data_IF_907297870405
#
_entry.id   IF_907297870405
#
_cell.length_a   1.000
_cell.length_b   1.000
_cell.length_c   1.000
_cell.angle_alpha   90.00
_cell.angle_beta   90.00
_cell.angle_gamma   90.00
#
_symmetry.space_group_name_H-M   'P 1'
#
loop_
_entity.id
_entity.type
_entity.pdbx_description
1 polymer ?
#
# COMPACT_ATOMS: atom_id res chain seq x y z
N UNK A 1 1.27 -2.50 26.95
CA UNK A 1 0.29 -1.80 25.92
C UNK A 1 -0.81 -2.71 25.76
N UNK A 2 -1.80 -2.56 24.58
CA UNK A 2 -2.94 -3.31 23.83
C UNK A 2 -2.53 -4.22 22.80
N UNK A 3 -3.15 -5.65 22.74
CA UNK A 3 -2.96 -6.71 21.95
C UNK A 3 -2.78 -5.87 20.44
N UNK A 4 -3.57 -4.64 20.07
CA UNK A 4 -3.66 -4.43 18.65
C UNK A 4 -2.29 -3.75 18.41
N UNK A 5 -1.73 -2.90 19.27
CA UNK A 5 -0.39 -1.82 19.19
C UNK A 5 1.05 -3.02 19.50
N UNK A 6 0.76 -4.12 20.07
CA UNK A 6 1.81 -4.80 20.38
C UNK A 6 2.14 -5.76 18.86
N UNK A 7 1.05 -6.08 17.95
CA UNK A 7 0.66 -6.92 16.62
C UNK A 7 1.23 -6.02 15.25
N UNK A 8 1.09 -4.43 16.04
CA UNK A 8 1.36 -4.06 15.27
C UNK A 8 2.51 -3.51 15.06
N UNK A 9 3.64 -3.48 16.32
CA UNK A 9 5.05 -3.20 16.37
C UNK A 9 5.68 -4.41 15.82
N UNK A 10 4.75 -5.50 15.95
CA UNK A 10 6.14 -6.96 15.52
C UNK A 10 5.70 -6.78 13.88
N UNK A 11 4.80 -5.85 12.90
CA UNK A 11 4.56 -6.38 11.70
C UNK A 11 5.55 -5.02 11.17
N UNK A 12 5.55 -4.16 11.76
CA UNK A 12 6.06 -2.75 11.45
C UNK A 12 7.33 -2.75 11.69
N UNK A 13 8.16 -3.76 12.29
CA UNK A 13 9.86 -4.14 12.56
C UNK A 13 10.05 -4.72 11.45
N UNK A 14 9.38 -6.15 11.19
CA UNK A 14 9.65 -6.91 9.88
C UNK A 14 9.74 -5.65 8.78
N UNK A 15 8.24 -5.17 8.44
CA UNK A 15 8.24 -3.96 6.95
C UNK A 15 9.37 -3.21 7.43
N UNK A 16 10.09 -2.80 8.20
CA UNK A 16 11.05 -1.54 7.92
C UNK A 16 12.25 -2.45 7.33
N UNK A 17 12.49 -3.60 7.86
CA UNK A 17 13.80 -4.43 7.70
C UNK A 17 13.67 -4.37 5.75
N UNK A 18 12.57 -5.00 5.63
CA UNK A 18 11.91 -5.41 3.99
C UNK A 18 12.42 -4.08 3.13
N UNK A 19 12.03 -3.26 3.81
CA UNK A 19 12.05 -1.74 3.19
C UNK A 19 13.24 -0.89 3.08
N UNK A 20 14.18 -1.57 3.94
CA UNK A 20 15.57 -1.22 4.01
C UNK A 20 16.36 -2.06 2.81
N UNK A 21 16.38 -3.26 2.95
CA UNK A 21 17.02 -4.10 1.85
C UNK A 21 16.11 -3.56 0.59
N UNK A 22 15.11 -3.35 0.45
CA UNK A 22 14.66 -2.86 -1.09
C UNK A 22 15.53 -1.47 -1.16
N UNK A 23 15.54 -0.85 -0.63
CA UNK A 23 16.46 0.56 -0.80
C UNK A 23 17.61 -0.27 -1.01
N UNK A 24 18.56 -0.56 -0.63
CA UNK A 24 19.94 -1.30 -0.94
C UNK A 24 20.00 -1.43 -2.19
N UNK A 25 19.23 -2.28 -2.53
CA UNK A 25 18.95 -3.34 -3.63
C UNK A 25 18.80 -2.66 -4.88
N UNK A 26 17.59 -2.03 -4.62
CA UNK A 26 17.11 -1.22 -6.13
C UNK A 26 17.11 0.68 -5.74
N UNK A 27 17.99 1.40 -4.72
CA UNK A 27 17.70 2.53 -4.78
C UNK A 27 18.15 3.44 -5.99
N UNK A 28 18.66 3.36 -6.82
CA UNK A 28 19.29 3.65 -8.27
C UNK A 28 17.85 3.31 -9.32
N UNK A 29 17.28 2.66 -9.08
CA UNK A 29 16.20 1.97 -9.94
C UNK A 29 15.37 3.27 -10.05
N UNK A 30 15.33 3.56 -11.31
CA UNK A 30 14.45 4.58 -11.97
C UNK A 30 13.10 3.89 -12.34
N UNK A 31 11.83 4.32 -11.84
CA UNK A 31 10.58 3.86 -11.54
C UNK A 31 9.74 5.02 -12.35
N UNK A 32 9.87 5.73 -13.33
CA UNK A 32 9.35 6.11 -14.37
C UNK A 32 10.41 7.63 -14.91
N UNK A 33 9.74 8.59 -16.30
CA UNK A 33 10.61 9.42 -16.09
C UNK A 33 9.50 10.34 -16.27
N UNK A 34 10.03 12.01 -15.52
CA UNK A 34 9.40 13.36 -15.22
C UNK A 34 9.44 14.28 -16.75
N UNK A 35 8.13 14.69 -16.89
CA UNK A 35 8.23 15.49 -17.97
C UNK A 35 7.55 16.84 -17.67
N UNK A 36 8.14 17.96 -18.22
CA UNK A 36 7.87 19.07 -17.96
C UNK A 36 6.24 19.59 -17.65
N UNK A 37 5.14 18.98 -18.88
CA UNK A 37 3.45 18.58 -18.44
C UNK A 37 3.27 18.38 -17.27
N UNK A 38 3.81 17.18 -16.77
CA UNK A 38 3.26 16.77 -15.37
C UNK A 38 3.59 17.53 -14.29
N UNK A 39 4.72 18.12 -14.04
CA UNK A 39 5.39 19.06 -13.01
C UNK A 39 4.30 20.22 -13.02
N UNK A 40 3.66 21.05 -14.76
CA UNK A 40 2.18 22.48 -14.28
C UNK A 40 1.27 21.39 -13.99
N UNK A 41 0.86 20.16 -14.61
CA UNK A 41 -0.44 19.56 -14.31
C UNK A 41 -0.58 18.81 -12.35
N UNK A 42 0.19 18.93 -11.97
CA UNK A 42 0.15 18.39 -10.69
C UNK A 42 0.21 17.08 -10.47
N UNK A 43 1.28 16.49 -11.09
CA UNK A 43 1.86 14.91 -10.62
C UNK A 43 1.18 13.65 -11.32
N UNK A 44 0.22 14.11 -12.56
CA UNK A 44 -0.54 13.33 -13.31
C UNK A 44 0.50 12.33 -13.89
N UNK A 45 -0.02 11.25 -13.40
CA UNK A 45 0.94 9.83 -13.94
C UNK A 45 2.35 9.93 -13.23
N UNK A 46 2.78 10.51 -12.47
CA UNK A 46 3.34 10.52 -11.79
C UNK A 46 4.11 9.49 -10.44
N UNK A 47 4.39 8.47 -10.36
CA UNK A 47 4.57 7.26 -8.97
C UNK A 47 5.34 8.62 -8.23
N UNK A 48 4.55 9.52 -7.46
CA UNK A 48 5.15 9.96 -6.16
C UNK A 48 5.67 9.96 -5.14
N UNK A 49 4.67 8.75 -4.10
CA UNK A 49 4.86 8.34 -2.87
C UNK A 49 4.39 6.78 -3.08
N UNK A 50 5.17 6.32 -1.69
CA UNK A 50 4.59 4.59 -1.65
C UNK A 50 3.48 4.92 -0.52
N UNK A 51 2.63 4.04 -1.06
CA UNK A 51 0.94 3.65 -0.40
C UNK A 51 0.98 1.99 0.02
N UNK A 52 0.93 1.60 1.11
CA UNK A 52 0.74 0.27 1.73
C UNK A 52 -0.51 -0.36 1.70
N UNK A 53 -1.49 1.03 2.35
CA UNK A 53 -2.63 0.25 2.94
C UNK A 53 -3.76 -0.24 1.35
N UNK A 54 -3.72 -0.08 0.70
CA UNK A 54 -4.28 -0.23 -0.53
C UNK A 54 -3.99 0.14 -2.03
N UNK A 55 -4.69 -0.70 -2.81
CA UNK A 55 -4.03 -0.66 -4.30
C UNK A 55 -5.17 -0.35 -5.31
N UNK A 56 -5.19 0.90 -6.15
CA UNK A 56 -6.50 0.34 -7.42
C UNK A 56 -6.17 -0.52 -8.41
N UNK A 57 -6.61 -2.05 -8.62
CA UNK A 57 -7.20 -2.55 -9.66
C UNK A 57 -7.43 -2.12 -10.57
N UNK A 58 -7.12 -2.05 -11.76
CA UNK A 58 -7.64 -1.88 -13.11
C UNK A 58 -9.39 -2.61 -13.46
N UNK A 59 -9.12 -4.01 -12.85
CA UNK A 59 -10.55 -5.06 -13.43
C UNK A 59 -10.79 -4.63 -11.62
N UNK A 60 -10.78 -5.13 -10.64
CA UNK A 60 -11.59 -5.37 -9.64
C UNK A 60 -11.40 -4.36 -9.11
N UNK A 61 -11.01 -2.90 -9.45
CA UNK A 61 -11.45 -2.01 -8.46
C UNK A 61 -10.56 -1.98 -7.01
N UNK A 62 -10.55 -1.32 -6.19
CA UNK A 62 -10.24 -0.88 -4.66
C UNK A 62 -9.93 -2.11 -4.33
N UNK A 63 -8.38 -2.53 -4.09
CA UNK A 63 -8.10 -3.55 -2.87
C UNK A 63 -7.40 -3.09 -1.61
N UNK A 64 -7.79 -3.86 -0.31
CA UNK A 64 -7.44 -3.26 0.78
C UNK A 64 -6.71 -4.27 1.12
N UNK A 65 -5.15 -4.20 1.53
CA UNK A 65 -4.11 -5.19 1.73
C UNK A 65 -4.07 -6.58 1.00
N UNK A 66 -4.85 -6.09 -0.17
CA UNK A 66 -4.12 -7.08 -1.33
C UNK A 66 -6.03 -8.02 -1.21
N UNK A 67 -6.80 -7.78 -0.42
CA UNK A 67 -8.27 -8.02 -0.69
C UNK A 67 -8.94 -7.26 -1.74
N UNK A 68 -9.95 -7.80 -2.33
CA UNK A 68 -11.12 -7.06 -2.94
C UNK A 68 -12.55 -6.50 -1.75
N UNK A 69 -13.51 -6.01 -2.40
CA UNK A 69 -14.65 -5.27 -1.35
C UNK A 69 -15.05 -6.96 -1.31
N UNK A 70 -15.43 -7.60 -2.28
CA UNK A 70 -16.11 -8.78 -2.25
C UNK A 70 -15.75 -10.02 -1.39
N UNK A 71 -14.07 -10.33 -1.36
CA UNK A 71 -13.73 -10.98 -0.63
C UNK A 71 -13.46 -10.27 0.72
N UNK A 72 -13.33 -8.91 1.03
CA UNK A 72 -14.09 -8.79 2.44
C UNK A 72 -15.04 -8.91 3.24
N UNK A 73 -16.48 -8.28 2.65
CA UNK A 73 -17.53 -8.74 2.71
C UNK A 73 -17.65 -10.26 3.70
N UNK A 74 -17.04 -11.18 2.87
CA UNK A 74 -16.92 -12.81 3.66
C UNK A 74 -16.01 -12.75 4.71
N UNK A 75 -15.22 -12.33 4.44
CA UNK A 75 -14.04 -12.54 5.51
C UNK A 75 -14.06 -11.38 6.94
N UNK A 76 -14.10 -10.90 7.16
CA UNK A 76 -14.33 -9.18 8.04
C UNK A 76 -15.91 -9.69 9.16
N UNK A 77 -15.52 -9.97 10.31
CA UNK A 77 -16.49 -10.02 11.59
C UNK A 77 -17.94 -8.87 11.12
N UNK A 78 -18.61 -9.53 11.31
CA UNK A 78 -20.26 -8.70 10.80
C UNK A 78 -20.61 -8.80 12.20
N UNK A 79 -21.72 -7.71 12.20
CA UNK A 79 -22.50 -7.45 13.41
C UNK A 79 -23.60 -8.33 13.86
N UNK A 80 -23.93 -8.88 15.37
CA UNK A 80 -24.73 -9.88 15.33
C UNK A 80 -25.91 -9.26 14.90
N UNK A 81 -26.52 -10.25 13.90
CA UNK A 81 -27.73 -9.95 13.35
C UNK A 81 -27.97 -9.45 11.64
N UNK A 82 -26.49 -9.13 11.19
CA UNK A 82 -26.29 -8.93 10.22
C UNK A 82 -25.41 -7.34 9.94
#
# INVERSE_FOLDING_TARGET
MGIIKDRFKAKADEVAADVKDILKEHGEKKIGEVTLSQVFQGMRGMTGLVTETSLLDAQDGIRFRGYSIPELQKKLPKAPGG
#
